data_IF_605289185250
#
_entry.id   IF_605289185250
#
_cell.length_a   1.000
_cell.length_b   1.000
_cell.length_c   1.000
_cell.angle_alpha   90.00
_cell.angle_beta   90.00
_cell.angle_gamma   90.00
#
_symmetry.space_group_name_H-M   'P 1'
#
loop_
_entity.id
_entity.type
_entity.pdbx_description
1 polymer ?
#
# COMPACT_ATOMS: atom_id res chain seq x y z
N UNK A 1 7.96 20.31 -26.24
CA UNK A 1 7.70 20.16 -25.16
C UNK A 1 6.94 18.63 -24.66
N UNK A 2 7.63 17.62 -24.14
CA UNK A 2 7.27 16.15 -24.22
C UNK A 2 6.94 16.08 -22.58
N UNK A 3 5.21 16.59 -22.52
CA UNK A 3 4.72 16.19 -21.13
C UNK A 3 4.95 14.62 -20.82
N UNK A 4 6.06 14.32 -20.39
CA UNK A 4 5.93 12.79 -19.52
C UNK A 4 4.76 12.83 -18.39
N UNK A 5 3.34 12.61 -18.90
CA UNK A 5 2.64 12.00 -17.80
C UNK A 5 2.80 11.22 -16.87
N UNK A 6 3.17 11.64 -15.56
CA UNK A 6 3.51 11.46 -14.18
C UNK A 6 2.21 11.17 -13.79
N UNK A 7 1.47 10.21 -13.82
CA UNK A 7 0.33 9.10 -12.94
C UNK A 7 0.36 9.58 -11.71
N UNK A 8 0.64 10.70 -11.33
CA UNK A 8 0.91 10.51 -9.32
C UNK A 8 -0.51 9.77 -8.46
N UNK A 9 -0.30 8.47 -8.57
CA UNK A 9 -1.41 7.85 -7.51
C UNK A 9 -1.38 8.72 -6.05
N UNK A 10 -1.88 9.15 -5.88
CA UNK A 10 -2.06 9.76 -4.57
C UNK A 10 -3.31 9.27 -3.91
N UNK A 11 -3.09 8.09 -3.41
CA UNK A 11 -3.94 7.42 -2.36
C UNK A 11 -2.97 6.77 -1.11
N UNK A 12 -2.65 7.40 -0.03
CA UNK A 12 -3.41 7.01 1.28
C UNK A 12 -3.99 7.71 2.06
N UNK A 13 -5.74 8.13 2.06
CA UNK A 13 -5.94 8.70 2.97
C UNK A 13 -5.46 7.99 4.19
N UNK A 14 -4.96 8.82 5.42
CA UNK A 14 -5.11 8.00 6.90
C UNK A 14 -6.55 7.76 6.83
N UNK A 15 -6.54 6.36 7.71
CA UNK A 15 -8.01 6.03 8.18
C UNK A 15 -8.02 4.55 8.36
N UNK A 16 -8.65 3.97 9.51
CA UNK A 16 -8.70 2.31 10.10
C UNK A 16 -7.35 1.44 10.15
N UNK A 17 -7.44 1.18 10.96
CA UNK A 17 -6.92 -0.66 11.32
C UNK A 17 -7.37 -1.42 11.14
N UNK A 18 -7.00 -2.04 9.66
CA UNK A 18 -7.18 -3.55 9.39
C UNK A 18 -6.48 -4.28 10.20
N UNK A 19 -6.52 -5.42 10.56
CA UNK A 19 -6.28 -6.36 11.82
C UNK A 19 -5.32 -6.82 10.23
N UNK A 20 -3.88 -7.21 10.66
CA UNK A 20 -3.07 -8.11 9.56
C UNK A 20 -3.89 -9.48 8.61
N UNK A 21 -3.98 -9.57 7.86
CA UNK A 21 -4.42 -10.28 6.95
C UNK A 21 -3.53 -11.16 6.83
N UNK A 22 -3.04 -12.44 8.03
CA UNK A 22 -2.22 -13.26 7.63
C UNK A 22 -2.46 -14.09 6.39
N UNK A 23 -1.40 -14.15 5.73
CA UNK A 23 -1.48 -15.09 4.43
C UNK A 23 -2.73 -15.17 3.65
N UNK A 24 -3.67 -14.45 2.79
CA UNK A 24 -5.24 -14.77 2.61
C UNK A 24 -5.00 -15.60 1.39
N UNK A 25 -5.88 -16.06 1.18
CA UNK A 25 -6.19 -16.72 0.01
C UNK A 25 -6.25 -15.38 -0.90
N UNK A 26 -6.81 -14.52 -0.56
CA UNK A 26 -7.36 -13.01 -0.89
C UNK A 26 -6.09 -12.62 -1.79
N UNK A 27 -4.85 -12.62 -1.34
CA UNK A 27 -3.92 -12.10 -1.85
C UNK A 27 -3.60 -12.82 -3.07
N UNK A 28 -2.84 -14.13 -2.62
CA UNK A 28 -2.73 -15.19 -4.64
C UNK A 28 -3.97 -14.47 -5.43
N UNK A 29 -5.41 -14.97 -5.24
CA UNK A 29 -6.40 -13.90 -6.01
C UNK A 29 -5.80 -12.18 -6.38
N UNK A 30 -5.61 -12.22 -5.77
CA UNK A 30 -5.01 -10.52 -6.69
C UNK A 30 -3.86 -10.91 -7.62
N UNK A 31 -2.72 -11.23 -7.12
CA UNK A 31 -1.87 -11.52 -8.34
C UNK A 31 -2.45 -12.46 -9.52
N UNK A 32 -3.20 -13.34 -9.03
CA UNK A 32 -3.35 -14.39 -9.98
C UNK A 32 -4.74 -12.83 -11.23
N UNK A 33 -5.83 -12.48 -10.47
CA UNK A 33 -6.23 -11.37 -11.03
C UNK A 33 -5.41 -10.87 -11.84
N UNK A 34 -4.45 -10.14 -11.73
CA UNK A 34 -3.43 -9.23 -11.95
C UNK A 34 -2.48 -9.68 -13.21
N UNK A 35 -2.34 -11.12 -13.02
CA UNK A 35 -1.82 -12.46 -14.28
C UNK A 35 -2.56 -12.28 -15.32
N UNK A 36 -4.01 -12.44 -14.86
CA UNK A 36 -5.03 -12.28 -16.04
C UNK A 36 -5.30 -11.28 -16.92
N UNK A 37 -5.45 -9.93 -16.17
CA UNK A 37 -5.24 -8.92 -16.50
C UNK A 37 -4.01 -8.54 -17.72
N UNK A 38 -2.82 -8.71 -17.70
CA UNK A 38 -2.11 -7.83 -18.21
C UNK A 38 -1.04 -9.14 -18.89
N UNK A 39 -1.62 -10.85 -18.35
CA UNK A 39 -0.57 -11.86 -19.27
C UNK A 39 0.74 -11.68 -18.30
N UNK A 40 0.66 -11.81 -17.22
CA UNK A 40 1.77 -12.31 -16.36
C UNK A 40 2.18 -13.66 -16.75
N UNK A 41 3.65 -13.81 -16.95
CA UNK A 41 4.30 -15.34 -17.41
C UNK A 41 4.29 -15.83 -15.48
N UNK A 42 4.51 -17.31 -15.45
CA UNK A 42 4.71 -17.85 -13.97
C UNK A 42 5.83 -17.30 -13.49
N UNK A 43 7.28 -17.04 -14.21
CA UNK A 43 8.51 -15.90 -13.12
C UNK A 43 7.70 -14.74 -12.63
N UNK A 44 7.01 -14.05 -14.19
CA UNK A 44 6.47 -12.71 -13.44
C UNK A 44 5.70 -13.08 -12.16
N UNK A 45 5.08 -13.61 -11.88
CA UNK A 45 4.11 -13.95 -10.59
C UNK A 45 4.86 -14.02 -9.86
N UNK A 46 5.75 -14.99 -10.06
CA UNK A 46 6.52 -15.71 -8.43
C UNK A 46 7.45 -14.66 -8.35
N UNK A 47 8.01 -13.31 -9.23
CA UNK A 47 8.77 -12.48 -8.85
C UNK A 47 7.84 -11.24 -8.06
N UNK A 48 6.54 -11.38 -8.55
CA UNK A 48 5.79 -10.44 -7.87
C UNK A 48 5.30 -10.81 -6.72
N UNK A 49 5.19 -12.09 -6.25
CA UNK A 49 4.99 -13.03 -4.62
C UNK A 49 5.75 -12.80 -3.41
N UNK A 50 7.00 -13.08 -4.49
CA UNK A 50 7.87 -12.91 -3.63
C UNK A 50 8.45 -11.50 -2.85
N UNK A 51 8.05 -10.57 -3.94
CA UNK A 51 8.17 -8.93 -2.98
C UNK A 51 6.91 -8.70 -2.34
N UNK A 52 6.00 -8.79 -2.43
CA UNK A 52 4.94 -8.55 -1.98
C UNK A 52 4.90 -8.99 -0.55
N UNK A 53 5.16 -10.96 -0.64
CA UNK A 53 5.74 -11.71 0.66
C UNK A 53 6.45 -10.56 1.48
N UNK A 54 7.76 -10.81 0.95
CA UNK A 54 8.82 -10.23 1.83
C UNK A 54 8.34 -9.01 2.13
N UNK A 55 7.97 -7.80 2.03
CA UNK A 55 7.75 -6.51 2.13
C UNK A 55 6.58 -6.43 3.50
N UNK A 56 5.61 -6.93 2.46
CA UNK A 56 4.46 -6.77 3.70
C UNK A 56 4.64 -8.29 4.85
N UNK A 57 5.52 -8.78 5.19
CA UNK A 57 6.31 -9.30 6.84
C UNK A 57 7.20 -8.04 7.25
N UNK A 58 7.97 -7.80 6.50
CA UNK A 58 8.16 -5.57 7.43
C UNK A 58 7.64 -4.55 7.92
N UNK A 59 6.79 -4.61 6.63
CA UNK A 59 5.26 -3.65 7.14
C UNK A 59 4.92 -4.41 8.51
N UNK A 60 4.46 -5.63 7.90
CA UNK A 60 3.33 -5.58 9.43
C UNK A 60 4.31 -5.46 11.00
N UNK A 61 5.42 -5.94 10.89
CA UNK A 61 6.11 -5.72 12.28
C UNK A 61 6.32 -4.72 12.60
N UNK A 62 6.62 -3.38 11.32
CA UNK A 62 6.41 -1.64 11.61
C UNK A 62 5.21 -1.69 12.17
N UNK A 63 4.54 -1.81 11.45
CA UNK A 63 2.51 -1.61 11.99
C UNK A 63 2.29 -2.21 13.75
N UNK A 64 3.03 -3.33 13.65
CA UNK A 64 2.60 -3.86 15.18
C UNK A 64 3.75 -2.81 16.70
N UNK A 65 4.57 -2.33 15.86
CA UNK A 65 5.34 -1.49 16.89
C UNK A 65 4.50 -0.16 16.59
N UNK A 66 4.12 0.52 15.40
CA UNK A 66 3.26 1.66 16.00
C UNK A 66 1.89 1.19 16.37
N UNK A 67 1.31 0.38 16.36
CA UNK A 67 0.18 -0.05 17.56
C UNK A 67 0.91 -0.08 18.99
N UNK A 68 1.81 -0.54 19.44
CA UNK A 68 2.41 -0.65 20.62
C UNK A 68 2.70 0.83 20.90
N UNK A 69 3.70 1.23 20.02
CA UNK A 69 4.00 2.87 20.61
C UNK A 69 2.83 3.75 20.75
N UNK A 70 1.45 3.97 20.02
CA UNK A 70 0.93 4.58 20.31
C UNK A 70 -0.33 4.08 22.28
N UNK A 71 -0.36 2.75 22.47
CA UNK A 71 -0.62 2.29 23.33
C UNK A 71 -0.11 2.97 24.55
N UNK A 72 1.53 2.90 24.05
CA UNK A 72 2.64 3.69 25.49
C UNK A 72 2.28 5.07 25.44
N UNK A 73 2.08 5.71 24.48
CA UNK A 73 1.80 7.64 23.95
C UNK A 73 0.38 7.64 25.10
N UNK A 74 -0.55 6.71 24.63
CA UNK A 74 -2.00 6.92 25.71
C UNK A 74 -1.68 6.55 27.04
N UNK A 75 -0.94 5.33 27.38
CA UNK A 75 -0.81 5.34 28.82
C UNK A 75 0.13 6.34 29.65
N UNK A 76 0.69 7.58 28.82
CA UNK A 76 1.22 8.75 29.03
C UNK A 76 0.13 9.96 29.80
N UNK A 77 -1.08 9.58 29.36
CA UNK A 77 -2.38 10.58 29.76
C UNK A 77 -2.24 10.15 31.35
N UNK A 78 -1.97 10.52 32.30
CA UNK A 78 -1.79 10.77 33.61
C UNK A 78 -1.36 12.07 34.31
N UNK A 79 -1.18 11.84 35.83
CA UNK A 79 -1.02 13.69 36.67
C UNK A 79 0.68 13.14 36.72
N UNK A 80 1.08 11.97 36.78
CA UNK A 80 2.96 12.50 36.83
C UNK A 80 3.45 11.85 35.18
N UNK A 81 2.67 12.11 34.15
CA UNK A 81 3.46 12.56 32.92
C UNK A 81 5.04 12.50 32.57
N UNK A 82 5.06 11.77 32.22
CA UNK A 82 6.42 11.87 31.55
C UNK A 82 6.79 12.35 30.07
N UNK A 83 7.30 13.90 30.40
CA UNK A 83 7.76 14.74 28.64
C UNK A 83 8.62 14.19 27.81
N UNK A 84 9.44 13.54 28.35
CA UNK A 84 10.79 13.12 27.51
C UNK A 84 10.27 11.51 27.22
N UNK A 85 9.70 11.15 28.07
CA UNK A 85 8.99 9.54 26.82
C UNK A 85 7.85 10.14 26.15
N UNK A 86 7.02 11.11 25.94
CA UNK A 86 6.39 11.13 24.86
C UNK A 86 7.08 11.79 23.56
N UNK A 87 7.65 12.27 24.05
CA UNK A 87 8.32 13.40 22.90
C UNK A 87 9.50 11.78 22.23
N UNK A 88 10.21 11.11 22.69
CA UNK A 88 10.53 9.89 22.25
C UNK A 88 10.16 9.12 21.55
N UNK A 89 8.84 8.96 22.21
CA UNK A 89 7.91 7.79 21.48
C UNK A 89 7.25 8.87 20.54
N UNK A 90 6.90 9.74 20.03
CA UNK A 90 6.28 10.60 19.14
C UNK A 90 7.27 10.52 17.77
N UNK A 91 8.70 10.71 18.14
CA UNK A 91 9.69 10.60 17.19
C UNK A 91 10.17 9.60 16.86
N UNK A 92 9.93 8.51 17.32
CA UNK A 92 9.93 6.79 16.81
C UNK A 92 8.96 6.69 15.80
N UNK A 93 7.26 6.98 16.50
CA UNK A 93 6.46 6.58 15.92
C UNK A 93 6.74 7.59 14.24
N UNK A 94 6.71 8.37 14.18
CA UNK A 94 7.48 9.25 12.98
C UNK A 94 8.22 8.84 12.17
N UNK A 95 9.35 7.86 12.76
CA UNK A 95 10.30 7.06 11.99
C UNK A 95 9.51 5.94 11.19
N UNK A 96 9.14 5.21 12.28
CA UNK A 96 7.97 4.05 12.08
C UNK A 96 7.20 4.40 10.59
N UNK A 97 6.31 4.97 10.99
CA UNK A 97 5.22 5.84 9.74
C UNK A 97 6.09 6.24 8.34
N UNK A 98 7.11 7.06 8.81
CA UNK A 98 8.01 7.12 7.89
C UNK A 98 8.61 5.85 6.53
N UNK A 99 9.06 4.93 7.64
CA UNK A 99 9.65 3.45 6.64
C UNK A 99 8.17 2.79 6.15
N UNK A 100 6.95 2.68 6.95
CA UNK A 100 6.35 1.93 6.57
C UNK A 100 5.60 2.57 4.83
N UNK A 101 5.49 3.99 4.90
CA UNK A 101 5.16 4.69 4.08
C UNK A 101 6.16 4.24 2.21
N UNK A 102 7.90 4.84 2.92
CA UNK A 102 8.80 3.95 2.37
C UNK A 102 8.81 3.09 1.93
N UNK A 103 9.00 1.56 2.42
CA UNK A 103 8.90 0.08 2.10
C UNK A 103 7.34 -0.18 1.26
N UNK A 104 5.82 0.72 1.74
CA UNK A 104 4.90 0.59 0.61
C UNK A 104 5.23 1.10 -0.85
N UNK A 105 6.14 2.22 -0.93
CA UNK A 105 6.00 2.56 -2.32
C UNK A 105 7.25 1.94 -3.07
N UNK A 106 8.43 1.21 -2.48
CA UNK A 106 9.72 0.49 -3.13
C UNK A 106 8.31 -0.83 -3.35
N UNK A 107 7.71 -1.33 -3.01
CA UNK A 107 7.19 -2.49 -3.13
C UNK A 107 6.27 -1.96 -4.19
N UNK A 108 5.89 -1.55 -4.23
CA UNK A 108 5.09 -0.65 -5.68
C UNK A 108 5.63 -0.78 -6.54
N UNK A 109 7.33 -0.08 -6.21
CA UNK A 109 7.80 -0.05 -7.42
C UNK A 109 8.54 -0.87 -8.15
N UNK A 110 9.11 -2.23 -6.85
CA UNK A 110 9.31 -3.38 -7.21
C UNK A 110 8.43 -4.47 -7.87
N UNK A 111 6.84 -4.18 -7.59
CA UNK A 111 6.27 -5.15 -8.49
C UNK A 111 6.27 -4.56 -9.88
N UNK A 112 6.08 -3.16 -10.45
CA UNK A 112 5.75 -2.17 -11.79
C UNK A 112 7.21 -2.86 -12.04
N UNK A 113 8.51 -2.88 -11.61
CA UNK A 113 9.64 -3.05 -12.25
C UNK A 113 9.66 -4.77 -13.03
N UNK A 114 8.53 -5.68 -12.41
CA UNK A 114 8.58 -7.24 -13.12
C UNK A 114 7.96 -7.02 -14.73
N UNK A 115 6.80 -5.83 -14.75
CA UNK A 115 6.53 -5.76 -15.62
C UNK A 115 6.95 -4.69 -16.86
N UNK A 116 6.76 -5.82 -18.26
CA UNK A 116 6.83 -5.33 -20.04
C UNK A 116 6.29 -3.90 -19.71
N UNK A 117 7.40 -2.76 -20.85
CA UNK A 117 6.11 -1.97 -21.12
C UNK A 117 4.94 -1.96 -21.32
N UNK A 118 4.53 -3.13 -22.49
CA UNK A 118 3.29 -3.62 -22.78
C UNK A 118 2.27 -3.81 -22.05
N UNK A 119 3.29 -4.64 -21.10
CA UNK A 119 1.76 -4.67 -20.01
C UNK A 119 1.17 -3.68 -18.78
N UNK A 120 2.57 -2.75 -18.77
CA UNK A 120 1.88 -1.31 -18.22
C UNK A 120 0.94 -0.96 -19.08
N UNK A 121 1.43 -0.48 -20.10
CA UNK A 121 0.49 0.33 -21.20
C UNK A 121 -1.24 -0.64 -21.17
N UNK A 122 -1.19 -1.87 -20.97
CA UNK A 122 -2.50 -2.81 -20.79
C UNK A 122 -3.27 -2.61 -19.74
N UNK A 123 -2.31 -2.45 -18.69
CA UNK A 123 -3.16 -2.09 -17.04
C UNK A 123 -3.00 -0.56 -17.05
N UNK A 124 -2.57 0.22 -17.56
CA UNK A 124 -3.31 1.68 -17.60
C UNK A 124 -4.31 1.87 -18.50
N UNK A 125 -4.44 0.83 -19.83
CA UNK A 125 -5.80 1.08 -20.57
C UNK A 125 -7.14 0.56 -19.65
N UNK A 126 -6.90 -0.75 -19.02
CA UNK A 126 -8.24 -1.31 -17.89
C UNK A 126 -7.85 -0.35 -17.01
N UNK A 127 -7.21 0.66 -16.73
CA UNK A 127 -7.47 1.59 -15.81
C UNK A 127 -8.17 2.74 -15.25
N UNK A 128 -8.06 2.92 -16.57
CA UNK A 128 -8.94 3.99 -17.18
C UNK A 128 -10.14 3.50 -17.84
N UNK A 129 -10.16 2.26 -18.51
CA UNK A 129 -11.66 2.27 -18.67
C UNK A 129 -12.41 1.85 -17.75
N UNK A 130 -11.99 1.65 -16.51
CA UNK A 130 -12.55 0.96 -15.23
C UNK A 130 -13.12 2.21 -14.65
N UNK A 131 -12.41 3.20 -14.45
CA UNK A 131 -12.57 4.56 -14.26
C UNK A 131 -13.73 5.56 -14.49
N UNK A 132 -13.63 5.55 -16.09
CA UNK A 132 -14.65 5.85 -16.76
C UNK A 132 -15.94 5.43 -15.99
N UNK A 133 -16.65 4.09 -16.66
CA UNK A 133 -17.17 3.07 -15.98
C UNK A 133 -18.17 3.45 -15.05
N UNK A 134 -17.29 3.97 -13.72
CA UNK A 134 -17.88 4.16 -12.38
C UNK A 134 -17.71 5.42 -12.17
N UNK A 135 -17.38 6.64 -13.45
CA UNK A 135 -18.54 8.01 -13.32
C UNK A 135 -19.51 7.41 -13.99
N UNK A 136 -19.48 7.14 -14.95
CA UNK A 136 -20.94 6.90 -15.64
C UNK A 136 -22.12 6.49 -14.77
N UNK A 137 -21.35 5.52 -13.61
CA UNK A 137 -22.42 4.46 -12.63
C UNK A 137 -23.12 6.03 -11.27
N UNK A 138 -21.94 6.70 -11.29
CA UNK A 138 -22.30 7.72 -10.51
C UNK A 138 -22.99 8.50 -11.09
N UNK A 139 -22.96 8.92 -12.14
CA UNK A 139 -23.84 10.45 -13.12
C UNK A 139 -25.42 9.40 -13.21
N UNK A 140 -25.50 8.60 -13.33
CA UNK A 140 -27.04 7.70 -13.45
C UNK A 140 -27.56 7.67 -12.14
N UNK A 141 -26.53 7.18 -11.05
CA UNK A 141 -27.56 7.03 -9.33
C UNK A 141 -27.52 8.89 -9.11
N UNK A 142 -26.94 9.79 -9.12
CA UNK A 142 -27.66 11.22 -9.14
C UNK A 142 -28.56 12.02 -9.77
N UNK A 143 -29.43 10.85 -11.32
CA UNK A 143 -30.25 11.38 -11.32
C UNK A 143 -32.11 10.10 -10.87
#
# INVERSE_FOLDING_TARGET
MKFVATVLVTLITMGMLTPALAESPRQQDQIDRLAELVGLNDHQQQDIRAIVTDMQHEIHQLQDQVRQLQQDLLSQIKPQYNERAIRADAEKLGDLTGEISALSTLMQAKVDSVFTAEQRATLAEQMQARQRKMQQQREMMSQ
#
